data_IF_396255143159
#
_entry.id   IF_396255143159
#
_cell.length_a   1.000
_cell.length_b   1.000
_cell.length_c   1.000
_cell.angle_alpha   90.00
_cell.angle_beta   90.00
_cell.angle_gamma   90.00
#
_symmetry.space_group_name_H-M   'P 1'
#
loop_
_entity.id
_entity.type
_entity.pdbx_description
1 polymer ?
#
# COMPACT_ATOMS: atom_id res chain seq x y z
N UNK A 1 -24.85 -16.39 9.25
CA UNK A 1 -24.67 -17.03 7.46
C UNK A 1 -22.89 -17.00 7.45
N UNK A 2 -23.11 -18.13 6.51
CA UNK A 2 -21.07 -18.84 7.06
C UNK A 2 -20.68 -18.17 5.91
N UNK A 3 -19.16 -17.67 6.51
CA UNK A 3 -18.34 -17.00 6.16
C UNK A 3 -18.21 -17.25 4.35
N UNK A 4 -18.30 -18.20 3.83
CA UNK A 4 -17.79 -18.33 2.51
C UNK A 4 -18.81 -18.19 1.76
N UNK A 5 -20.15 -17.70 1.90
CA UNK A 5 -21.97 -17.31 1.36
C UNK A 5 -21.23 -15.99 1.35
N UNK A 6 -20.92 -14.86 2.76
CA UNK A 6 -20.50 -13.64 2.24
C UNK A 6 -19.64 -13.61 1.57
N UNK A 7 -18.09 -14.53 1.43
CA UNK A 7 -17.11 -14.14 0.58
C UNK A 7 -17.52 -14.04 -0.76
N UNK A 8 -18.56 -14.79 -1.37
CA UNK A 8 -18.65 -15.32 -2.50
C UNK A 8 -19.84 -14.23 -3.07
N UNK A 9 -20.63 -13.83 -2.03
CA UNK A 9 -21.35 -12.48 -2.26
C UNK A 9 -21.13 -11.20 -2.82
N UNK A 10 -19.74 -11.16 -1.96
CA UNK A 10 -18.62 -10.10 -1.78
C UNK A 10 -18.07 -9.78 -2.93
N UNK A 11 -17.00 -11.15 -3.46
CA UNK A 11 -16.49 -11.17 -4.54
C UNK A 11 -16.94 -11.54 -5.64
N UNK A 12 -18.03 -12.13 -5.86
CA UNK A 12 -18.68 -12.47 -7.82
C UNK A 12 -19.86 -11.84 -7.96
N UNK A 13 -20.52 -11.16 -6.86
CA UNK A 13 -21.89 -10.38 -7.24
C UNK A 13 -21.65 -8.88 -8.34
N UNK A 14 -22.17 -8.74 -9.42
CA UNK A 14 -22.44 -7.51 -9.59
C UNK A 14 -23.17 -6.58 -9.06
N UNK A 15 -23.96 -7.08 -8.05
CA UNK A 15 -25.12 -5.96 -7.20
C UNK A 15 -24.29 -5.41 -6.48
N UNK A 16 -24.31 -4.04 -6.09
CA UNK A 16 -23.78 -3.75 -4.59
C UNK A 16 -24.27 -3.62 -3.42
N UNK A 17 -25.99 -3.90 -3.28
CA UNK A 17 -26.40 -3.84 -2.15
C UNK A 17 -26.39 -5.71 -1.94
N UNK A 18 -25.51 -6.65 -2.75
CA UNK A 18 -25.77 -7.98 -2.21
C UNK A 18 -23.82 -7.85 -1.52
N UNK A 19 -23.16 -7.30 -1.94
CA UNK A 19 -21.92 -6.91 -1.90
C UNK A 19 -21.57 -6.06 -0.41
N UNK A 20 -22.87 -5.44 -0.07
CA UNK A 20 -22.73 -4.24 1.26
C UNK A 20 -23.71 -5.26 2.34
N UNK A 21 -24.03 -6.58 2.03
CA UNK A 21 -25.07 -7.35 2.61
C UNK A 21 -24.33 -7.66 4.24
N UNK A 22 -24.89 -7.07 5.03
CA UNK A 22 -24.39 -7.28 6.70
C UNK A 22 -24.80 -7.94 7.52
N UNK A 23 -24.56 -9.04 7.42
CA UNK A 23 -25.67 -10.49 7.90
C UNK A 23 -25.33 -10.40 9.82
N UNK A 24 -26.67 -10.51 10.28
CA UNK A 24 -26.94 -10.70 11.87
C UNK A 24 -25.76 -11.39 13.09
N UNK A 25 -25.34 -12.58 12.09
CA UNK A 25 -24.48 -13.82 12.60
C UNK A 25 -23.58 -14.31 11.55
N UNK A 26 -22.45 -14.53 11.85
CA UNK A 26 -21.30 -15.28 11.15
C UNK A 26 -21.10 -16.81 11.53
N UNK A 27 -20.98 -17.48 11.14
CA UNK A 27 -20.79 -18.89 10.93
C UNK A 27 -19.30 -19.26 10.08
N UNK A 28 -18.29 -19.57 10.59
CA UNK A 28 -17.38 -20.80 9.94
C UNK A 28 -17.27 -22.23 9.96
N UNK A 29 -18.40 -22.88 10.11
CA UNK A 29 -18.46 -24.24 10.35
C UNK A 29 -18.07 -25.13 8.44
N UNK A 30 -18.68 -24.53 7.34
CA UNK A 30 -18.32 -25.09 6.30
C UNK A 30 -17.86 -24.00 5.66
N UNK A 31 -15.90 -23.81 5.73
CA UNK A 31 -15.39 -23.51 4.71
C UNK A 31 -15.22 -23.68 3.38
N UNK A 32 -15.53 -25.09 3.16
CA UNK A 32 -15.63 -25.63 1.85
C UNK A 32 -14.30 -25.79 1.21
N UNK A 33 -13.91 -25.85 -0.14
CA UNK A 33 -12.69 -25.89 -0.76
C UNK A 33 -11.75 -25.03 -1.38
N UNK A 34 -10.77 -24.71 -1.71
CA UNK A 34 -10.27 -23.66 -1.91
C UNK A 34 -10.40 -23.12 -3.00
N UNK A 35 -10.65 -21.80 -3.53
CA UNK A 35 -10.54 -21.34 -5.12
C UNK A 35 -9.55 -21.72 -5.75
N UNK A 36 -9.51 -22.64 -6.42
CA UNK A 36 -7.76 -22.71 -6.93
C UNK A 36 -7.80 -21.91 -8.19
N UNK A 37 -9.07 -21.74 -8.97
CA UNK A 37 -8.90 -20.57 -10.41
C UNK A 37 -9.21 -19.26 -9.80
N UNK A 38 -8.37 -18.74 -9.79
CA UNK A 38 -8.77 -17.02 -9.29
C UNK A 38 -9.84 -16.18 -10.10
N UNK A 39 -10.67 -15.26 -10.15
CA UNK A 39 -11.08 -14.63 -11.17
C UNK A 39 -10.54 -13.20 -11.19
N UNK A 40 -10.84 -13.00 -13.26
CA UNK A 40 -9.57 -12.10 -13.48
C UNK A 40 -9.55 -10.74 -12.75
N UNK A 41 -11.07 -10.36 -12.23
CA UNK A 41 -11.75 -9.25 -11.70
C UNK A 41 -12.51 -9.63 -10.88
N UNK A 42 -13.17 -8.76 -9.61
CA UNK A 42 -14.15 -9.23 -8.53
C UNK A 42 -15.56 -9.15 -10.20
N UNK A 43 -17.16 -8.97 -9.39
CA UNK A 43 -17.95 -9.06 -10.13
C UNK A 43 -18.03 -7.77 -9.70
N UNK A 44 -18.81 -6.73 -10.86
CA UNK A 44 -19.20 -5.66 -10.46
C UNK A 44 -20.06 -4.88 -11.61
N UNK A 45 -21.20 -3.84 -11.06
CA UNK A 45 -22.09 -3.07 -11.80
C UNK A 45 -21.21 -2.90 -13.12
N UNK A 46 -21.85 -2.67 -13.95
CA UNK A 46 -21.16 -2.29 -15.70
C UNK A 46 -20.55 -1.45 -15.45
N UNK A 47 -21.07 -0.10 -14.71
CA UNK A 47 -20.26 1.42 -14.83
C UNK A 47 -19.29 1.19 -13.75
N UNK A 48 -18.54 0.49 -12.91
CA UNK A 48 -17.75 0.12 -12.13
C UNK A 48 -17.01 -0.93 -12.24
N UNK A 49 -16.30 -1.65 -13.35
CA UNK A 49 -15.68 -2.41 -13.89
C UNK A 49 -14.33 -1.71 -13.79
N UNK A 50 -13.54 -2.69 -13.24
CA UNK A 50 -11.61 -2.15 -13.52
C UNK A 50 -11.19 -2.00 -14.78
N UNK A 51 -10.42 -0.71 -14.78
CA UNK A 51 -9.91 -0.43 -15.33
C UNK A 51 -10.92 -0.07 -17.56
N UNK A 52 -12.27 0.16 -17.42
CA UNK A 52 -12.96 0.54 -18.49
C UNK A 52 -12.49 1.96 -18.12
N UNK A 53 -12.17 2.28 -19.47
CA UNK A 53 -12.10 4.01 -19.73
C UNK A 53 -10.62 4.72 -19.30
N UNK A 54 -10.66 6.21 -19.63
CA UNK A 54 -9.79 7.17 -19.03
C UNK A 54 -9.66 7.10 -17.55
N UNK A 55 -9.01 6.46 -16.40
CA UNK A 55 -8.55 7.10 -15.33
C UNK A 55 -8.27 8.36 -15.07
N UNK A 56 -9.43 9.02 -14.58
CA UNK A 56 -8.88 10.43 -14.55
C UNK A 56 -7.57 10.27 -13.02
N UNK A 57 -6.68 11.47 -12.66
CA UNK A 57 -5.66 11.65 -11.82
C UNK A 57 -7.09 11.87 -10.16
N UNK A 58 -6.29 11.95 -9.34
CA UNK A 58 -6.68 11.52 -8.02
C UNK A 58 -6.95 13.45 -8.21
N UNK A 59 -8.33 14.21 -7.58
CA UNK A 59 -8.39 15.32 -7.42
C UNK A 59 -7.41 16.38 -6.47
N UNK A 60 -6.81 17.40 -7.22
CA UNK A 60 -5.72 17.91 -6.11
C UNK A 60 -6.94 19.15 -6.07
N UNK A 61 -7.91 19.48 -6.75
CA UNK A 61 -8.52 20.83 -6.32
C UNK A 61 -10.04 20.04 -5.54
N UNK A 62 -9.56 20.86 -3.89
CA UNK A 62 -10.76 20.24 -2.95
C UNK A 62 -11.52 21.34 -2.81
N UNK A 63 -11.84 22.80 -3.53
CA UNK A 63 -12.52 23.93 -3.22
C UNK A 63 -13.96 23.55 -3.48
N UNK A 64 -14.22 22.90 -5.07
CA UNK A 64 -15.44 22.33 -5.74
C UNK A 64 -16.24 21.29 -5.35
N UNK A 65 -17.32 21.24 -4.87
CA UNK A 65 -18.06 19.74 -4.14
C UNK A 65 -17.98 18.75 -5.22
N UNK A 66 -17.31 19.03 -6.88
CA UNK A 66 -17.07 17.42 -7.55
C UNK A 66 -15.74 16.97 -7.12
N UNK A 67 -14.41 18.29 -6.96
CA UNK A 67 -13.23 17.71 -6.54
C UNK A 67 -13.79 16.76 -5.41
N UNK A 68 -14.06 17.28 -4.34
CA UNK A 68 -14.56 16.35 -3.04
C UNK A 68 -15.53 15.16 -3.27
N UNK A 69 -16.38 15.30 -3.59
CA UNK A 69 -17.20 14.15 -4.11
C UNK A 69 -16.22 13.15 -5.10
N UNK A 70 -15.52 13.50 -6.20
CA UNK A 70 -14.39 12.43 -7.17
C UNK A 70 -13.30 12.07 -5.84
N UNK A 71 -12.96 12.45 -4.62
CA UNK A 71 -11.76 12.35 -3.56
C UNK A 71 -12.60 10.95 -2.81
N UNK A 72 -14.17 11.39 -2.92
CA UNK A 72 -15.00 10.84 -2.12
C UNK A 72 -14.96 9.03 -2.65
N UNK A 73 -15.48 9.33 -4.27
CA UNK A 73 -15.43 7.79 -5.01
C UNK A 73 -14.06 7.32 -5.25
N UNK A 74 -13.00 7.76 -5.13
CA UNK A 74 -11.65 7.48 -5.04
C UNK A 74 -11.33 6.27 -3.50
N UNK A 75 -11.69 6.83 -2.96
CA UNK A 75 -11.93 6.40 -1.11
C UNK A 75 -12.76 5.18 -1.35
N UNK A 76 -14.01 5.61 -1.73
CA UNK A 76 -15.20 3.99 -1.67
C UNK A 76 -14.07 2.82 -2.66
N UNK A 77 -13.70 3.01 -4.21
CA UNK A 77 -13.12 2.38 -4.97
C UNK A 77 -12.08 1.14 -4.08
N UNK A 78 -11.70 2.19 -2.88
CA UNK A 78 -10.53 1.70 -1.92
C UNK A 78 -10.91 0.52 -1.20
N UNK A 79 -11.75 0.86 -0.17
CA UNK A 79 -12.91 0.13 0.21
C UNK A 79 -13.62 -1.34 -0.11
N UNK A 80 -13.71 -0.91 -1.35
CA UNK A 80 -14.71 -1.92 -2.53
C UNK A 80 -13.72 -2.69 -2.56
N UNK A 81 -11.91 -2.65 -2.84
CA UNK A 81 -11.02 -3.49 -3.14
C UNK A 81 -10.92 -4.19 -2.44
N UNK A 82 -10.54 -3.61 -1.28
CA UNK A 82 -10.20 -4.12 0.60
C UNK A 82 -11.14 -5.25 0.57
N UNK A 83 -12.75 -5.06 0.58
CA UNK A 83 -13.54 -6.15 0.87
C UNK A 83 -13.65 -7.40 0.26
N UNK A 84 -13.24 -6.90 -1.49
CA UNK A 84 -12.97 -8.22 -2.27
C UNK A 84 -11.80 -8.80 -2.47
N UNK A 85 -10.82 -7.97 -1.70
CA UNK A 85 -9.52 -9.21 -1.47
C UNK A 85 -9.68 -9.96 -0.11
N UNK A 86 -10.32 -9.41 0.41
CA UNK A 86 -10.21 -10.05 2.08
C UNK A 86 -11.34 -11.26 1.70
N UNK A 87 -12.62 -10.96 1.17
CA UNK A 87 -13.32 -11.72 0.58
C UNK A 87 -12.58 -13.16 -0.48
N UNK A 88 -11.80 -12.81 -1.52
CA UNK A 88 -11.13 -13.42 -2.37
C UNK A 88 -9.94 -14.48 -1.42
N UNK A 89 -9.64 -14.11 -0.43
CA UNK A 89 -8.56 -14.69 0.89
C UNK A 89 -9.69 -15.82 1.27
N UNK A 90 -10.54 -15.25 1.80
CA UNK A 90 -11.72 -16.37 2.67
C UNK A 90 -11.46 -17.60 1.75
N UNK A 91 -11.88 -17.38 0.49
CA UNK A 91 -12.49 -18.81 -0.22
C UNK A 91 -10.74 -19.19 -1.37
N UNK A 92 -9.94 -18.54 -0.70
CA UNK A 92 -8.49 -19.26 -1.50
C UNK A 92 -7.91 -19.98 -0.24
N UNK A 93 -8.00 -19.54 1.15
CA UNK A 93 -7.28 -20.27 1.96
C UNK A 93 -8.44 -20.89 2.94
N UNK A 94 -9.34 -21.61 2.85
CA UNK A 94 -10.14 -22.04 3.97
C UNK A 94 -9.59 -22.86 5.12
N UNK A 95 -8.67 -23.28 5.03
CA UNK A 95 -7.72 -24.04 6.04
C UNK A 95 -6.68 -23.24 6.24
N UNK A 96 -6.80 -21.65 6.60
CA UNK A 96 -5.94 -21.05 7.31
C UNK A 96 -6.89 -21.22 8.62
N UNK A 97 -6.17 -20.27 9.68
CA UNK A 97 -6.74 -20.32 10.99
C UNK A 97 -8.06 -19.69 11.22
N UNK A 98 -9.09 -20.66 11.92
CA UNK A 98 -10.28 -20.39 11.81
C UNK A 98 -10.32 -18.68 12.47
N UNK A 99 -9.66 -18.43 13.72
CA UNK A 99 -9.90 -16.81 14.27
C UNK A 99 -9.32 -15.87 13.23
N UNK A 100 -8.30 -16.50 12.21
CA UNK A 100 -7.84 -15.48 11.18
C UNK A 100 -9.25 -15.59 10.48
N UNK A 101 -10.03 -15.94 9.73
CA UNK A 101 -10.65 -15.98 9.10
C UNK A 101 -11.57 -15.14 9.43
N UNK A 102 -12.48 -15.42 10.50
CA UNK A 102 -13.17 -14.69 11.44
C UNK A 102 -13.10 -12.84 11.99
N UNK A 103 -11.48 -12.95 11.73
CA UNK A 103 -11.33 -11.52 11.94
C UNK A 103 -11.14 -10.81 10.50
N UNK A 104 -10.75 -11.36 9.39
CA UNK A 104 -10.98 -11.21 7.94
C UNK A 104 -12.59 -10.56 7.78
N UNK A 105 -13.30 -11.43 7.96
CA UNK A 105 -15.13 -11.29 7.86
C UNK A 105 -15.77 -10.04 8.68
N UNK A 106 -14.95 -9.63 9.81
CA UNK A 106 -14.89 -8.59 10.71
C UNK A 106 -14.80 -7.33 9.96
N UNK A 107 -13.13 -7.19 9.74
CA UNK A 107 -12.78 -6.27 8.73
C UNK A 107 -13.65 -5.77 7.28
N UNK A 108 -14.09 -6.85 6.75
CA UNK A 108 -15.53 -6.70 5.56
C UNK A 108 -16.54 -5.76 6.06
N UNK A 109 -16.65 -6.30 6.83
CA UNK A 109 -17.90 -5.86 7.81
C UNK A 109 -17.43 -4.61 7.88
N UNK A 110 -16.42 -4.02 8.35
CA UNK A 110 -15.92 -2.47 8.93
C UNK A 110 -16.19 -1.99 7.42
N UNK A 111 -15.20 -2.34 6.43
CA UNK A 111 -15.31 -1.54 5.02
C UNK A 111 -16.44 -1.36 4.51
N UNK A 112 -17.33 -2.41 4.86
CA UNK A 112 -18.65 -1.92 3.63
C UNK A 112 -19.58 -0.69 4.91
N UNK A 113 -19.12 -0.45 6.01
CA UNK A 113 -19.14 0.42 6.65
C UNK A 113 -18.64 1.52 6.03
N UNK A 114 -17.70 1.72 6.16
CA UNK A 114 -16.88 2.09 5.28
C UNK A 114 -17.27 3.33 3.77
N UNK A 115 -17.53 1.76 3.26
CA UNK A 115 -17.99 2.07 1.55
C UNK A 115 -19.33 2.93 1.78
N UNK A 116 -20.26 2.46 2.86
CA UNK A 116 -21.65 3.69 2.50
C UNK A 116 -21.27 4.55 3.25
N UNK A 117 -20.57 5.03 4.06
CA UNK A 117 -20.22 6.86 4.23
C UNK A 117 -19.52 7.23 3.39
N UNK A 118 -18.84 6.29 2.42
CA UNK A 118 -18.23 7.30 1.49
C UNK A 118 -19.42 7.95 0.12
N UNK A 119 -20.38 6.67 0.04
CA UNK A 119 -21.18 6.63 -1.13
C UNK A 119 -21.88 7.56 -0.49
N UNK A 120 -22.40 7.72 0.98
CA UNK A 120 -23.58 8.67 1.10
C UNK A 120 -23.04 10.32 0.97
N UNK A 121 -21.32 10.33 1.11
CA UNK A 121 -20.90 11.48 0.94
C UNK A 121 -20.98 11.86 -0.27
N UNK A 122 -20.33 11.24 -1.10
CA UNK A 122 -20.23 11.77 -2.46
C UNK A 122 -21.61 11.80 -3.56
N UNK A 123 -22.68 11.39 -2.91
CA UNK A 123 -24.06 11.75 -3.57
C UNK A 123 -24.34 13.26 -2.91
N UNK A 124 -24.55 13.49 -1.72
CA UNK A 124 -24.76 14.18 -1.21
C UNK A 124 -23.81 15.38 -1.94
N UNK A 125 -22.43 14.90 -2.43
CA UNK A 125 -21.36 16.06 -3.22
C UNK A 125 -21.71 16.03 -4.64
N UNK A 126 -22.62 15.50 -5.54
CA UNK A 126 -23.28 15.52 -6.62
C UNK A 126 -22.61 14.61 -7.62
N UNK A 127 -21.86 13.26 -7.22
CA UNK A 127 -20.86 12.48 -7.56
C UNK A 127 -21.52 10.64 -7.69
N UNK A 128 -21.73 10.23 -8.24
CA UNK A 128 -21.99 8.77 -8.69
C UNK A 128 -21.23 8.05 -8.60
N UNK A 129 -21.19 6.92 -7.59
CA UNK A 129 -20.15 5.72 -7.62
C UNK A 129 -20.16 4.87 -8.67
N UNK A 130 -19.53 5.31 -10.07
CA UNK A 130 -19.07 4.90 -11.31
C UNK A 130 -19.14 5.87 -12.44
N UNK A 131 -19.06 6.96 -11.89
CA UNK A 131 -19.58 8.21 -13.03
C UNK A 131 -17.95 8.27 -13.84
N UNK A 132 -16.96 7.27 -12.84
CA UNK A 132 -15.90 8.00 -13.24
C UNK A 132 -15.10 6.48 -13.36
N UNK A 133 -13.90 5.82 -14.20
CA UNK A 133 -13.25 5.17 -14.25
C UNK A 133 -12.37 4.33 -12.87
N UNK A 134 -12.12 3.24 -12.33
CA UNK A 134 -11.78 2.55 -11.35
C UNK A 134 -10.59 2.18 -11.47
N UNK A 135 -9.36 2.35 -10.61
CA UNK A 135 -8.44 2.08 -10.47
C UNK A 135 -8.23 0.63 -10.12
N UNK A 136 -7.79 -0.89 -10.67
CA UNK A 136 -7.29 -2.07 -9.89
C UNK A 136 -6.21 -2.48 -10.16
N UNK A 137 -5.27 -1.64 -9.23
CA UNK A 137 -3.97 -1.52 -9.04
C UNK A 137 -3.41 -2.82 -7.78
N UNK A 138 -3.94 -2.35 -6.78
CA UNK A 138 -3.85 -3.40 -5.38
C UNK A 138 -4.78 -5.05 -5.63
N UNK A 139 -6.05 -4.71 -6.70
CA UNK A 139 -6.13 -6.14 -7.22
C UNK A 139 -5.46 -7.06 -7.79
N UNK A 140 -4.51 -6.40 -9.10
CA UNK A 140 -3.25 -6.80 -9.71
C UNK A 140 -2.59 -7.45 -8.88
N UNK A 141 -1.92 -6.66 -8.06
CA UNK A 141 -0.89 -6.75 -7.16
C UNK A 141 -0.84 -7.79 -5.99
N UNK A 142 -2.14 -7.88 -5.93
CA UNK A 142 -2.37 -9.08 -4.41
C UNK A 142 -3.12 -9.93 -4.83
N UNK A 143 -3.79 -10.28 -5.40
CA UNK A 143 -4.80 -11.22 -5.73
C UNK A 143 -3.93 -12.63 -5.66
N UNK A 144 -2.65 -12.68 -6.23
CA UNK A 144 -2.35 -14.12 -6.48
C UNK A 144 -0.88 -14.39 -5.30
N UNK A 145 -1.43 -13.56 -3.86
CA UNK A 145 -0.46 -13.49 -2.87
C UNK A 145 -0.61 -15.31 -2.46
N UNK A 146 0.41 -15.69 -2.00
CA UNK A 146 0.48 -17.25 -2.05
C UNK A 146 -0.03 -18.04 -1.00
N UNK A 147 0.36 -16.96 0.33
CA UNK A 147 0.23 -18.03 1.53
C UNK A 147 -0.69 -16.63 2.42
N UNK A 148 -1.52 -16.96 3.49
CA UNK A 148 -2.25 -15.93 4.07
C UNK A 148 -1.50 -14.29 4.84
N UNK A 149 0.17 -15.13 5.10
CA UNK A 149 0.96 -14.05 5.33
C UNK A 149 1.89 -13.30 4.61
N UNK A 150 1.31 -13.62 3.25
CA UNK A 150 1.56 -12.25 1.80
C UNK A 150 0.78 -11.87 2.06
N UNK A 151 -0.91 -12.02 1.96
CA UNK A 151 -1.72 -11.18 2.11
C UNK A 151 -1.62 -10.46 3.11
N UNK A 152 -1.32 -10.35 4.50
CA UNK A 152 -1.20 -10.03 5.70
C UNK A 152 -0.16 -8.75 5.62
N UNK A 153 1.10 -9.00 4.77
CA UNK A 153 2.09 -8.12 4.62
C UNK A 153 1.60 -7.23 3.58
N UNK A 154 0.86 -7.68 2.58
CA UNK A 154 0.39 -6.79 1.03
C UNK A 154 -0.89 -6.00 2.09
N UNK A 155 -1.47 -6.17 2.51
CA UNK A 155 -3.00 -5.73 2.46
C UNK A 155 -2.94 -4.42 4.12
N UNK A 156 -2.21 -5.78 5.46
CA UNK A 156 -2.38 -4.45 6.12
C UNK A 156 -1.25 -3.80 6.66
N UNK A 157 -0.38 -4.22 6.48
CA UNK A 157 1.12 -3.70 6.46
C UNK A 157 1.82 -2.61 4.89
N UNK A 158 0.88 -2.42 4.21
CA UNK A 158 1.12 -2.07 3.16
C UNK A 158 -0.18 -0.90 2.69
N UNK A 159 -1.16 -1.91 2.19
CA UNK A 159 -2.35 -1.09 2.27
C UNK A 159 -2.86 -0.47 2.78
N UNK A 160 -3.72 -1.00 3.94
CA UNK A 160 -4.13 -0.16 5.42
C UNK A 160 -3.16 0.51 6.50
N UNK A 161 -2.14 0.45 6.16
CA UNK A 161 -1.04 1.58 7.11
C UNK A 161 -0.52 2.50 6.41
N UNK A 162 -1.02 2.59 4.81
CA UNK A 162 -0.96 3.41 4.34
C UNK A 162 -2.00 4.77 4.37
N UNK A 163 -3.59 3.99 4.43
CA UNK A 163 -4.51 4.83 4.58
C UNK A 163 -4.34 5.86 6.26
N UNK A 164 -3.83 4.99 7.07
CA UNK A 164 -3.98 6.07 7.98
C UNK A 164 -3.00 7.55 7.81
N UNK A 165 -2.12 7.52 6.65
CA UNK A 165 -1.43 8.83 6.78
C UNK A 165 -2.46 9.44 5.68
N UNK A 166 -3.16 8.65 4.84
CA UNK A 166 -4.40 9.36 4.20
C UNK A 166 -5.55 9.95 4.30
N UNK A 167 -6.26 9.34 5.62
CA UNK A 167 -6.94 9.61 6.39
C UNK A 167 -6.95 11.02 7.05
N UNK A 168 -5.10 10.97 7.40
CA UNK A 168 -4.89 12.55 8.22
C UNK A 168 -4.53 13.71 7.44
N UNK A 169 -3.89 13.35 6.36
CA UNK A 169 -3.66 14.17 5.50
C UNK A 169 -4.98 14.80 4.53
N UNK A 170 -6.09 14.09 4.20
CA UNK A 170 -7.38 14.43 3.43
C UNK A 170 -8.23 15.16 4.61
N UNK A 171 -8.37 14.05 5.60
CA UNK A 171 -9.07 15.56 6.89
C UNK A 171 -8.79 16.67 7.13
N UNK A 172 -7.50 16.94 6.70
CA UNK A 172 -6.97 18.24 7.73
C UNK A 172 -7.60 19.10 5.75
N UNK A 173 -7.01 18.89 5.06
CA UNK A 173 -7.46 18.84 3.89
C UNK A 173 -8.79 19.53 3.41
N UNK A 174 -9.95 18.61 4.10
CA UNK A 174 -11.51 18.91 3.71
C UNK A 174 -11.96 20.13 4.77
N UNK A 175 -10.83 19.96 5.86
CA UNK A 175 -11.13 21.04 6.83
C UNK A 175 -10.43 22.05 6.64
N UNK A 176 -9.76 22.45 6.30
CA UNK A 176 -8.94 23.50 5.55
C UNK A 176 -10.20 24.21 4.43
N UNK A 177 -10.72 23.42 3.43
CA UNK A 177 -11.90 24.25 2.82
C UNK A 177 -12.89 24.10 3.57
N UNK A 178 -13.08 24.34 4.58
CA UNK A 178 -14.62 23.63 5.43
C UNK A 178 -15.12 22.74 5.10
N UNK A 179 -15.05 21.75 5.12
CA UNK A 179 -15.61 20.50 4.77
C UNK A 179 -15.61 19.66 6.05
N UNK A 180 -16.29 20.10 6.79
CA UNK A 180 -16.64 19.43 8.17
C UNK A 180 -17.02 17.64 7.94
N UNK A 181 -18.00 17.76 7.30
CA UNK A 181 -18.51 16.54 7.20
C UNK A 181 -17.56 15.70 6.44
N UNK A 182 -16.98 16.20 5.26
CA UNK A 182 -16.16 15.26 4.38
C UNK A 182 -14.83 14.63 5.58
N UNK A 183 -14.37 15.83 6.31
CA UNK A 183 -13.39 15.38 7.78
C UNK A 183 -14.10 14.52 8.38
N UNK A 184 -15.13 14.54 9.13
CA UNK A 184 -15.84 13.16 9.88
C UNK A 184 -15.95 12.49 9.23
N UNK A 185 -15.80 11.74 8.22
CA UNK A 185 -16.09 10.27 7.77
C UNK A 185 -14.81 9.42 7.63
N UNK A 186 -13.83 11.12 7.58
CA UNK A 186 -11.94 10.21 7.59
C UNK A 186 -11.65 10.17 8.55
N UNK A 187 -12.17 10.67 9.76
CA UNK A 187 -11.97 10.46 11.18
C UNK A 187 -12.68 9.45 11.16
N UNK A 188 -13.55 9.21 11.00
CA UNK A 188 -14.37 7.98 11.74
C UNK A 188 -13.65 6.97 11.12
N UNK A 189 -13.27 6.52 9.88
CA UNK A 189 -11.76 5.91 9.02
C UNK A 189 -10.82 5.88 9.44
N UNK A 190 -10.04 6.46 10.12
CA UNK A 190 -8.88 6.49 10.74
C UNK A 190 -8.70 5.97 11.88
N UNK A 191 -10.07 5.79 12.79
CA UNK A 191 -10.09 4.60 13.98
C UNK A 191 -10.46 3.54 13.74
N UNK A 192 -11.53 2.88 13.26
CA UNK A 192 -11.26 1.75 12.22
C UNK A 192 -9.86 1.61 11.88
N UNK A 193 -9.87 1.94 11.31
CA UNK A 193 -7.76 1.86 10.25
C UNK A 193 -7.04 1.10 10.92
N UNK A 194 -6.85 1.96 12.35
CA UNK A 194 -5.77 1.23 13.13
C UNK A 194 -6.02 0.35 13.87
N UNK A 195 -7.00 -0.05 14.15
CA UNK A 195 -7.62 -1.62 14.64
C UNK A 195 -7.26 -2.53 13.56
N UNK A 196 -7.56 -2.26 12.27
CA UNK A 196 -7.28 -2.97 10.99
C UNK A 196 -5.78 -3.86 10.77
N UNK A 197 -5.05 -2.46 11.08
CA UNK A 197 -3.18 -2.68 10.80
C UNK A 197 -2.75 -3.22 11.98
N UNK A 198 -3.38 -3.32 13.30
CA UNK A 198 -3.22 -3.96 14.63
C UNK A 198 -3.43 -5.28 14.27
N UNK A 199 -4.67 -5.92 13.64
CA UNK A 199 -4.80 -7.20 13.60
C UNK A 199 -4.03 -7.77 12.54
N UNK A 200 -3.46 -7.23 11.32
CA UNK A 200 -2.46 -7.13 10.85
C UNK A 200 -1.24 -7.94 10.91
N UNK A 201 -0.99 -6.76 12.32
CA UNK A 201 0.50 -6.85 12.71
C UNK A 201 -0.02 -8.15 13.65
N UNK A 202 -0.82 -8.48 14.69
CA UNK A 202 -0.53 -9.33 15.13
C UNK A 202 -0.49 -10.73 14.58
N UNK A 203 -1.59 -11.13 12.96
CA UNK A 203 -1.05 -12.40 12.32
C UNK A 203 0.47 -11.95 11.68
N UNK A 204 0.98 -11.24 11.33
CA UNK A 204 2.39 -11.15 10.82
C UNK A 204 2.89 -11.85 12.05
N UNK A 205 2.86 -11.12 13.43
CA UNK A 205 3.82 -11.04 14.05
C UNK A 205 4.15 -13.17 15.07
N UNK A 206 2.75 -13.89 14.59
CA UNK A 206 1.75 -15.04 14.85
C UNK A 206 3.04 -16.00 13.53
N UNK A 207 3.48 -15.37 11.90
CA UNK A 207 3.70 -16.44 11.22
C UNK A 207 4.87 -15.93 11.02
N UNK A 208 5.31 -14.94 10.93
CA UNK A 208 7.01 -14.61 10.19
C UNK A 208 7.95 -16.09 10.82
N UNK A 209 9.01 -15.91 10.06
CA UNK A 209 9.72 -16.61 10.72
C UNK A 209 10.22 -16.15 12.03
N UNK A 210 10.82 -17.06 13.09
CA UNK A 210 11.60 -16.65 13.87
C UNK A 210 13.14 -15.58 13.43
N UNK A 211 13.97 -15.02 14.34
CA UNK A 211 15.12 -14.47 13.60
C UNK A 211 15.40 -13.68 13.08
N UNK A 212 14.37 -13.20 12.01
CA UNK A 212 14.25 -12.24 11.16
C UNK A 212 13.34 -10.67 11.88
N UNK A 213 14.06 -9.36 11.57
CA UNK A 213 13.49 -8.85 11.84
C UNK A 213 12.31 -8.53 11.27
N UNK A 214 11.20 -7.50 11.66
CA UNK A 214 10.08 -7.45 10.88
C UNK A 214 10.32 -6.54 9.78
N UNK A 215 11.13 -5.76 9.66
CA UNK A 215 11.23 -4.89 8.29
C UNK A 215 11.83 -5.95 6.92
N UNK A 216 12.59 -6.88 7.10
CA UNK A 216 13.27 -8.06 6.47
C UNK A 216 12.42 -9.27 6.32
N UNK A 217 11.57 -9.39 6.92
CA UNK A 217 10.31 -10.51 6.74
C UNK A 217 9.19 -9.40 6.33
N UNK A 218 9.31 -8.33 6.28
CA UNK A 218 8.03 -7.50 5.55
C UNK A 218 8.85 -7.43 3.67
N UNK A 219 10.05 -7.13 3.77
CA UNK A 219 10.55 -6.91 2.42
C UNK A 219 10.50 -8.39 1.49
N UNK A 220 10.90 -9.56 2.08
CA UNK A 220 10.84 -10.70 1.40
C UNK A 220 9.57 -10.88 0.91
N UNK A 221 8.63 -10.44 1.20
CA UNK A 221 7.04 -11.05 1.05
C UNK A 221 6.28 -9.85 0.38
N UNK A 222 6.68 -8.69 -0.28
CA UNK A 222 6.20 -7.54 -0.70
C UNK A 222 6.48 -7.71 -2.36
N UNK A 223 5.68 -8.23 -3.01
CA UNK A 223 5.76 -8.45 -4.23
C UNK A 223 5.73 -7.19 -5.74
N UNK A 224 6.83 -7.50 -6.40
CA UNK A 224 7.16 -6.66 -7.39
C UNK A 224 5.38 -6.17 -8.06
N UNK A 225 5.26 -4.67 -8.40
CA UNK A 225 5.91 -4.24 -8.83
C UNK A 225 5.88 -2.97 -7.29
N UNK A 226 5.00 -3.65 -5.95
CA UNK A 226 4.89 -3.48 -4.96
C UNK A 226 6.46 -2.90 -4.13
N UNK A 227 6.51 -1.55 -3.33
CA UNK A 227 7.49 -1.50 -2.68
C UNK A 227 7.16 -0.39 -1.36
N UNK A 228 8.13 -0.60 -0.28
CA UNK A 228 7.38 -0.24 1.12
C UNK A 228 7.01 1.43 0.78
N UNK A 229 7.68 1.92 -0.16
CA UNK A 229 6.95 3.43 -0.78
C UNK A 229 5.53 3.35 -0.57
N UNK A 230 4.96 2.71 -0.96
CA UNK A 230 3.62 2.30 -0.79
C UNK A 230 2.66 2.04 0.57
N UNK A 231 3.42 1.68 1.30
CA UNK A 231 3.07 1.49 2.60
C UNK A 231 2.98 3.29 3.74
N UNK A 232 3.06 4.20 2.76
CA UNK A 232 2.90 5.70 3.26
C UNK A 232 2.41 6.60 2.56
N UNK A 233 1.51 7.44 2.71
CA UNK A 233 1.04 8.40 2.21
C UNK A 233 1.75 9.76 2.41
N UNK A 234 1.40 10.96 1.99
CA UNK A 234 2.54 12.14 2.10
C UNK A 234 2.61 12.95 3.19
N UNK A 235 1.95 12.20 4.54
CA UNK A 235 2.36 12.88 5.66
C UNK A 235 2.14 11.51 6.79
N UNK A 236 3.46 10.88 7.57
CA UNK A 236 4.04 9.37 7.71
C UNK A 236 3.46 9.51 9.51
N UNK A 237 2.30 9.01 9.38
CA UNK A 237 1.79 8.85 11.22
C UNK A 237 2.12 7.57 12.18
N UNK A 238 2.96 8.22 12.62
CA UNK A 238 4.21 7.84 13.26
C UNK A 238 3.50 7.11 14.69
N UNK A 239 2.37 8.15 14.83
CA UNK A 239 1.36 8.01 16.46
C UNK A 239 0.87 6.83 16.26
N UNK A 240 -0.40 6.54 15.24
CA UNK A 240 -1.11 5.50 14.56
C UNK A 240 -0.55 4.16 14.53
N UNK A 241 0.72 4.19 13.86
CA UNK A 241 1.42 3.39 13.47
C UNK A 241 1.80 2.32 14.95
N UNK A 242 2.36 3.15 15.72
CA UNK A 242 2.60 3.03 17.24
C UNK A 242 1.26 2.53 17.85
N UNK A 243 0.33 2.67 18.15
CA UNK A 243 -1.04 2.24 18.29
C UNK A 243 -1.28 0.55 17.60
N UNK A 244 -1.28 0.93 16.54
CA UNK A 244 -1.26 -0.17 15.83
C UNK A 244 0.04 -1.67 15.95
N UNK A 245 0.65 -1.21 16.67
CA UNK A 245 1.45 -2.31 17.41
C UNK A 245 2.90 -2.32 16.76
N UNK A 246 2.89 -2.02 14.85
CA UNK A 246 4.29 -1.92 14.46
C UNK A 246 5.40 -1.27 15.22
N UNK A 247 6.31 -2.39 15.04
CA UNK A 247 7.13 -2.10 15.53
C UNK A 247 8.47 -0.67 15.48
N UNK A 248 9.21 -0.15 16.44
CA UNK A 248 10.08 1.11 15.97
C UNK A 248 10.84 1.10 15.47
N UNK A 249 11.55 -0.38 14.81
CA UNK A 249 12.16 -0.38 13.81
C UNK A 249 11.59 -0.58 12.25
N UNK A 250 10.50 -0.89 12.25
CA UNK A 250 9.53 -0.50 11.09
C UNK A 250 9.57 0.54 10.99
N UNK A 251 9.14 1.35 11.97
CA UNK A 251 8.74 2.62 11.55
C UNK A 251 9.81 3.66 10.45
N UNK A 252 10.74 3.44 11.61
CA UNK A 252 12.25 3.90 10.98
C UNK A 252 12.30 3.96 10.27
N UNK A 253 12.66 2.28 9.29
CA UNK A 253 12.84 2.02 8.10
C UNK A 253 12.06 2.60 7.72
N UNK A 254 10.58 2.11 7.86
CA UNK A 254 9.85 2.98 6.71
C UNK A 254 9.93 4.77 6.22
N UNK A 255 9.96 5.02 7.68
CA UNK A 255 10.33 7.02 7.52
C UNK A 255 10.86 7.20 6.57
N UNK A 256 12.62 6.53 5.97
CA UNK A 256 13.40 6.89 5.54
C UNK A 256 13.37 6.42 3.90
N UNK A 257 12.39 5.48 3.82
CA UNK A 257 12.29 4.44 2.71
C UNK A 257 11.86 5.44 0.96
N UNK A 258 12.51 5.23 0.15
CA UNK A 258 12.21 6.12 -0.80
C UNK A 258 12.00 5.12 -2.20
N UNK A 259 10.99 5.55 -3.01
CA UNK A 259 11.29 4.70 -4.21
C UNK A 259 10.06 5.55 -5.17
N UNK A 260 10.05 5.25 -6.42
CA UNK A 260 8.56 5.83 -7.36
C UNK A 260 7.83 5.18 -6.76
N UNK A 261 6.45 5.01 -7.15
CA UNK A 261 5.16 4.91 -7.24
C UNK A 261 5.11 4.75 -8.78
N UNK A 262 5.38 4.92 -9.78
CA UNK A 262 4.85 4.85 -11.14
C UNK A 262 5.64 5.50 -12.21
N UNK A 263 6.16 6.40 -11.49
CA UNK A 263 7.55 7.36 -13.04
C UNK A 263 8.83 6.10 -13.13
N UNK A 264 9.21 5.72 -14.06
CA UNK A 264 10.48 5.12 -14.43
C UNK A 264 11.67 6.54 -13.73
N UNK A 265 12.34 5.89 -12.45
CA UNK A 265 13.68 6.14 -11.60
C UNK A 265 14.30 6.80 -12.78
N UNK A 266 14.97 7.81 -12.38
CA UNK A 266 16.50 8.35 -13.22
C UNK A 266 17.13 7.09 -11.98
N UNK A 267 18.05 6.53 -12.73
CA UNK A 267 19.52 6.17 -12.27
C UNK A 267 20.57 7.22 -12.00
N UNK A 268 21.08 7.43 -10.72
CA UNK A 268 22.30 8.44 -10.22
C UNK A 268 23.39 7.37 -9.83
N UNK A 269 24.53 7.68 -11.09
CA UNK A 269 25.79 6.74 -10.79
C UNK A 269 26.93 7.35 -10.64
N UNK A 270 28.15 7.21 -9.67
CA UNK A 270 29.13 7.99 -9.86
C UNK A 270 30.67 6.64 -10.25
N UNK A 271 30.56 7.15 -11.61
CA UNK A 271 31.74 5.79 -11.84
C UNK A 271 33.01 6.77 -12.39
N UNK A 272 34.33 7.38 -11.56
CA UNK A 272 34.76 8.31 -11.78
C UNK A 272 35.86 7.53 -12.61
N UNK A 273 36.03 6.61 -12.99
CA UNK A 273 36.50 5.60 -13.72
C UNK A 273 36.47 5.32 -15.45
N UNK A 274 34.83 5.40 -15.75
CA UNK A 274 34.12 5.28 -16.49
C UNK A 274 34.87 5.32 -18.05
N UNK A 275 35.53 6.79 -18.47
CA UNK A 275 36.22 6.73 -19.16
C UNK A 275 37.78 5.94 -19.23
N UNK A 276 38.05 5.81 -18.38
CA UNK A 276 38.94 4.86 -18.74
C UNK A 276 39.11 3.51 -18.87
N UNK A 277 38.06 2.71 -18.20
CA UNK A 277 37.41 1.49 -18.09
C UNK A 277 37.00 1.79 -20.25
N UNK A 278 36.04 2.30 -20.52
CA UNK A 278 35.98 2.72 -21.86
C UNK A 278 36.63 2.40 -22.46
N UNK A 279 38.07 3.30 -22.43
CA UNK A 279 39.65 3.27 -23.36
C UNK A 279 40.29 1.97 -23.33
N UNK A 280 40.01 1.21 -22.33
CA UNK A 280 40.58 -0.18 -21.92
C UNK A 280 39.95 -1.19 -22.96
N UNK A 281 38.92 -0.82 -23.68
CA UNK A 281 38.14 -1.69 -24.56
C UNK A 281 37.52 -3.16 -24.14
N UNK A 282 38.54 -4.05 -24.34
CA UNK A 282 38.06 -5.68 -24.36
C UNK A 282 39.16 -5.88 -23.04
N UNK A 283 40.28 -4.82 -23.25
CA UNK A 283 41.15 -5.63 -22.10
C UNK A 283 40.52 -5.63 -20.84
N UNK A 284 40.96 -6.43 -19.63
CA UNK A 284 40.70 -6.45 -18.44
C UNK A 284 41.10 -4.96 -17.92
N UNK A 285 39.55 -4.40 -17.13
CA UNK A 285 40.27 -2.92 -16.30
C UNK A 285 40.05 -3.43 -15.17
N UNK A 286 40.77 -2.32 -14.55
CA UNK A 286 40.38 -2.66 -12.35
C UNK A 286 40.93 -0.96 -12.61
N UNK A 287 40.14 -0.36 -11.86
CA UNK A 287 40.18 1.49 -11.27
C UNK A 287 41.66 1.10 -10.74
N UNK A 288 42.75 2.39 -10.05
CA UNK A 288 43.34 1.93 -9.20
C UNK A 288 43.04 2.53 -8.20
N UNK A 289 43.61 2.39 -7.44
CA UNK A 289 42.74 2.06 -5.99
C UNK A 289 42.61 3.87 -5.36
N UNK A 290 43.26 4.83 -5.37
CA UNK A 290 42.76 5.87 -5.14
C UNK A 290 41.79 6.41 -5.63
N UNK A 291 41.26 5.70 -7.08
CA UNK A 291 40.03 6.43 -7.99
C UNK A 291 39.18 5.25 -7.51
N UNK A 292 38.99 4.38 -6.81
CA UNK A 292 38.11 3.53 -6.18
C UNK A 292 37.42 4.24 -4.65
N UNK A 293 39.14 4.25 -3.93
CA UNK A 293 38.25 5.04 -2.52
C UNK A 293 37.52 6.94 -3.09
N UNK A 294 37.94 7.43 -4.33
CA UNK A 294 37.49 8.70 -4.35
C UNK A 294 35.51 8.27 -4.80
N UNK A 295 35.51 7.38 -5.81
CA UNK A 295 34.25 6.82 -5.97
C UNK A 295 33.35 6.66 -4.59
N UNK A 296 33.81 5.78 -3.85
CA UNK A 296 33.29 5.39 -2.72
C UNK A 296 32.93 6.42 -1.57
N UNK A 297 33.57 7.44 -1.82
CA UNK A 297 34.02 8.79 -0.68
C UNK A 297 32.51 9.80 -1.31
N UNK A 298 32.72 9.86 -2.66
CA UNK A 298 31.69 10.75 -3.15
C UNK A 298 30.19 10.30 -4.12
N UNK A 299 30.31 8.79 -3.82
CA UNK A 299 29.09 8.14 -4.80
C UNK A 299 28.25 8.51 -4.37
N UNK A 300 28.24 8.56 -2.62
CA UNK A 300 26.54 9.20 -2.03
C UNK A 300 26.10 10.87 -2.20
N UNK A 301 27.27 11.31 -1.94
CA UNK A 301 26.90 12.67 -2.88
C UNK A 301 25.94 13.05 -3.69
N UNK A 302 25.79 12.10 -4.92
CA UNK A 302 25.26 12.11 -5.92
C UNK A 302 23.90 11.75 -5.62
N UNK A 303 23.32 11.28 -4.40
CA UNK A 303 22.12 11.30 -3.73
C UNK A 303 21.22 12.73 -3.84
N UNK A 304 22.03 13.81 -3.51
CA UNK A 304 21.44 15.00 -3.04
C UNK A 304 21.20 15.47 -4.76
N UNK A 305 21.47 15.12 -5.71
CA UNK A 305 20.52 15.65 -7.39
C UNK A 305 19.47 14.77 -7.61
N UNK A 306 19.10 13.65 -6.82
CA UNK A 306 18.10 13.09 -7.23
C UNK A 306 16.90 13.23 -6.38
N UNK A 307 16.01 13.24 -7.08
CA UNK A 307 14.25 13.44 -6.08
C UNK A 307 13.98 12.18 -5.03
N UNK A 308 13.06 11.90 -4.80
CA UNK A 308 12.39 10.03 -3.52
C UNK A 308 12.44 9.47 -4.87
N UNK A 309 11.83 9.77 -6.26
CA UNK A 309 11.46 8.70 -7.49
C UNK A 309 12.50 8.63 -7.71
N UNK A 310 13.91 8.76 -7.30
CA UNK A 310 14.93 8.73 -8.46
C UNK A 310 15.81 7.17 -7.40
N UNK A 311 16.74 6.79 -8.16
CA UNK A 311 17.09 5.78 -7.81
C UNK A 311 18.56 5.93 -7.75
N UNK A 312 19.51 5.51 -6.90
CA UNK A 312 21.21 5.76 -6.59
C UNK A 312 21.90 4.55 -6.20
N UNK A 313 22.83 4.09 -6.96
CA UNK A 313 23.69 3.04 -7.16
C UNK A 313 24.58 3.59 -6.27
N UNK A 314 24.90 2.53 -5.16
CA UNK A 314 26.06 2.72 -4.38
C UNK A 314 27.09 1.46 -3.62
N UNK A 315 27.74 1.39 -3.89
CA UNK A 315 28.13 -0.26 -3.18
C UNK A 315 27.98 -0.55 -1.96
N UNK A 316 27.61 0.29 -1.20
CA UNK A 316 26.90 -0.25 0.39
C UNK A 316 26.08 0.58 0.50
N UNK A 317 24.97 0.09 1.50
CA UNK A 317 23.87 1.15 1.55
C UNK A 317 23.92 1.91 3.42
N UNK A 318 23.71 3.14 3.66
CA UNK A 318 24.05 3.72 4.33
C UNK A 318 23.52 3.20 5.63
N UNK A 319 24.10 3.41 6.69
CA UNK A 319 23.50 3.14 7.92
C UNK A 319 21.83 3.61 8.35
N UNK A 320 20.85 3.45 9.10
CA UNK A 320 19.75 4.21 9.33
C UNK A 320 19.57 5.12 9.69
N UNK A 321 20.67 5.26 10.88
CA UNK A 321 20.96 6.27 11.57
C UNK A 321 20.85 7.70 10.78
N UNK A 322 22.45 7.50 9.53
CA UNK A 322 22.38 8.39 8.95
C UNK A 322 21.55 8.97 7.97
N UNK A 323 20.67 8.33 7.57
CA UNK A 323 19.70 8.35 6.88
C UNK A 323 18.49 9.03 7.55
N UNK A 324 18.19 8.65 8.67
CA UNK A 324 17.28 10.07 9.35
C UNK A 324 17.99 11.06 9.56
N UNK A 325 19.20 11.52 9.80
CA UNK A 325 19.79 12.15 10.57
C UNK A 325 19.92 13.01 9.06
N UNK A 326 20.23 12.70 7.58
CA UNK A 326 19.64 13.37 6.58
C UNK A 326 18.14 13.78 6.65
N UNK A 327 17.07 13.04 6.96
CA UNK A 327 16.34 13.29 6.80
C UNK A 327 15.25 14.57 7.72
N UNK A 328 16.32 14.41 9.13
CA UNK A 328 16.27 15.32 10.19
C UNK A 328 16.26 16.70 9.63
N UNK A 329 17.47 16.93 8.90
CA UNK A 329 18.08 17.86 8.24
C UNK A 329 16.95 18.26 6.85
N UNK A 330 16.15 17.78 6.83
CA UNK A 330 14.83 17.95 5.58
C UNK A 330 15.82 17.88 3.95
N UNK A 331 16.90 16.58 4.62
CA UNK A 331 16.73 16.28 2.88
C UNK A 331 16.61 15.04 2.37
N UNK A 332 15.42 14.89 1.74
CA UNK A 332 14.57 13.80 1.40
C UNK A 332 15.44 12.75 -0.10
N UNK A 333 16.45 11.77 0.11
CA UNK A 333 16.91 10.85 -0.80
C UNK A 333 16.54 10.47 -1.69
N UNK A 334 16.74 9.80 -2.94
CA UNK A 334 16.55 8.51 -3.19
C UNK A 334 16.34 7.46 -3.43
N UNK A 335 15.99 6.48 -3.65
CA UNK A 335 16.38 4.78 -3.13
C UNK A 335 17.32 4.40 -3.24
N UNK A 336 17.94 3.88 -2.21
CA UNK A 336 19.23 3.24 -2.69
C UNK A 336 19.10 1.72 -3.13
N UNK A 337 19.84 1.58 -4.42
CA UNK A 337 19.89 0.70 -5.33
C UNK A 337 21.51 0.17 -4.58
N UNK A 338 22.10 -1.27 -4.68
CA UNK A 338 22.97 -2.27 -4.41
C UNK A 338 23.05 -2.43 -5.70
N UNK A 339 24.57 -3.12 -6.24
CA UNK A 339 24.61 -3.41 -7.68
C UNK A 339 24.32 -5.50 -7.38
N UNK A 340 23.86 -5.58 -6.38
CA UNK A 340 23.17 -7.09 -6.21
C UNK A 340 22.07 -7.03 -6.95
N UNK A 341 21.43 -5.75 -6.53
CA UNK A 341 19.78 -5.74 -7.00
C UNK A 341 19.79 -5.56 -8.45
N UNK A 342 20.62 -4.96 -9.54
CA UNK A 342 20.48 -5.42 -10.63
C UNK A 342 20.55 -6.28 -11.66
#
# INVERSE_FOLDING_TARGET
MELRALAEAVLFSARMDTKLLRPDALTDAAPGLALVQLPDAPGRPADLVLGAGKKPPFPADLTADSGRGLAMHFFANHELLAMELMALMLLRFPDADPAFRMDLARTIAEEQGHLRLYRGRMEALGVGFGDVAVNGFFWRAMRDAKTPLDFVVQMALTFEQANLDYCLHYKARFLAEGDAASADVLERVYQDEVGHVLHGVRWFNAWRPPGESDWEAYLKRLPAPMTPARAKGPVLDVAGRRRAGLSEDFVRHLAVYSASKGRRPRLWLFEPWLEEALAAGDAPFTPGAQVTALARDLAPAFALLGSPDDQVLLDAAPPLGHLEHLAQAGLQLPEVVLPSDL
#
